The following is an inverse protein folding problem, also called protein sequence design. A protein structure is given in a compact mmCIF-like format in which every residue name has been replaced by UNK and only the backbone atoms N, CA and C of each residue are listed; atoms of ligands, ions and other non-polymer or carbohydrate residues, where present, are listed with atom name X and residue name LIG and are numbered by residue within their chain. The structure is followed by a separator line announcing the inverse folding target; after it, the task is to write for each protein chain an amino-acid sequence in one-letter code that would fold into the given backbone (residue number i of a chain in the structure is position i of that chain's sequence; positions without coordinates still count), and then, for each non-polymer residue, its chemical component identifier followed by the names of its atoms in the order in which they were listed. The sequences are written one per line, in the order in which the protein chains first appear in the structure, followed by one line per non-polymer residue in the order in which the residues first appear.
data_IF_412751800160
#
_entry.id   IF_412751800160
#
_cell.length_a   1.000
_cell.length_b   1.000
_cell.length_c   1.000
_cell.angle_alpha   90.00
_cell.angle_beta   90.00
_cell.angle_gamma   90.00
#
_symmetry.space_group_name_H-M   'P 1'
#
loop_
_entity.id
_entity.type
_entity.pdbx_description
1 polymer ?
#
# COMPACT_ATOMS: atom_id res chain seq x y z
N UNK A 1 3.71 18.87 -23.03
CA UNK A 1 4.66 17.80 -23.17
C UNK A 1 5.93 17.78 -22.04
N UNK A 2 6.18 18.74 -21.85
CA UNK A 2 7.28 18.89 -20.65
C UNK A 2 6.92 18.45 -19.00
N UNK A 3 5.68 18.80 -18.89
CA UNK A 3 4.94 18.88 -17.58
C UNK A 3 4.76 17.00 -17.53
N UNK A 4 4.37 16.40 -18.54
CA UNK A 4 4.08 14.78 -18.27
C UNK A 4 5.61 14.08 -18.14
N UNK A 5 6.43 14.88 -18.30
CA UNK A 5 7.86 14.13 -17.87
C UNK A 5 8.21 14.00 -16.88
N UNK A 6 7.99 15.45 -15.95
CA UNK A 6 8.07 15.92 -14.82
C UNK A 6 7.10 14.52 -13.55
N UNK A 7 5.61 14.39 -14.00
CA UNK A 7 5.01 13.60 -13.45
C UNK A 7 5.56 12.10 -13.25
N UNK A 8 5.77 11.55 -14.59
CA UNK A 8 6.66 10.18 -14.83
C UNK A 8 7.60 10.16 -14.05
N UNK A 9 9.26 11.23 -14.01
CA UNK A 9 10.15 11.68 -13.33
C UNK A 9 9.70 11.65 -11.76
N UNK A 10 8.58 11.90 -10.80
CA UNK A 10 8.54 11.88 -9.74
C UNK A 10 7.39 10.53 -9.37
N UNK A 11 7.05 9.85 -10.22
CA UNK A 11 6.35 8.18 -9.86
C UNK A 11 7.22 8.12 -10.12
N UNK A 12 8.64 7.78 -11.11
CA UNK A 12 9.71 6.79 -10.54
C UNK A 12 10.81 6.79 -9.88
N UNK A 13 11.21 8.29 -8.92
CA UNK A 13 11.59 8.44 -8.18
C UNK A 13 10.96 8.24 -6.67
N UNK A 14 8.82 7.95 -7.07
CA UNK A 14 8.27 7.48 -5.62
C UNK A 14 8.44 6.03 -5.51
N UNK A 15 8.50 5.11 -6.90
CA UNK A 15 8.63 3.29 -7.13
C UNK A 15 10.14 3.93 -6.36
N UNK A 16 11.72 4.00 -6.61
CA UNK A 16 12.76 4.00 -6.58
C UNK A 16 13.01 4.41 -5.09
N UNK A 17 12.34 5.27 -4.57
CA UNK A 17 12.32 5.63 -3.28
C UNK A 17 11.35 4.63 -2.17
N UNK A 18 10.70 4.15 -3.08
CA UNK A 18 9.73 2.95 -2.20
C UNK A 18 10.18 1.43 -2.61
N UNK A 19 11.31 1.39 -3.35
CA UNK A 19 12.42 0.49 -3.42
C UNK A 19 13.23 -0.10 -2.12
N UNK A 20 14.04 1.38 -1.95
CA UNK A 20 14.85 1.79 -1.34
C UNK A 20 14.75 1.17 0.36
N UNK A 21 13.81 2.17 0.61
CA UNK A 21 12.87 1.84 1.71
C UNK A 21 12.77 -0.14 2.46
N UNK A 22 12.54 -0.40 1.26
CA UNK A 22 12.13 -1.34 1.62
C UNK A 22 13.07 -2.80 1.63
N UNK A 23 14.71 -2.15 1.74
CA UNK A 23 15.70 -2.97 2.55
C UNK A 23 16.31 -3.04 3.85
N UNK A 24 15.77 -1.64 4.33
CA UNK A 24 15.96 -1.41 5.77
C UNK A 24 14.88 -1.85 6.52
N UNK A 25 14.23 -3.17 7.01
CA UNK A 25 13.30 -3.45 7.76
C UNK A 25 14.05 -3.55 9.75
N UNK A 26 14.15 -2.26 10.21
CA UNK A 26 13.92 -2.81 11.58
C UNK A 26 12.29 -2.05 12.30
N UNK A 27 11.43 -3.04 12.27
CA UNK A 27 9.97 -2.70 12.57
C UNK A 27 9.84 -2.24 14.15
N UNK A 28 9.37 -0.77 14.11
CA UNK A 28 8.03 -0.30 14.93
C UNK A 28 7.57 0.93 14.70
N UNK A 29 8.10 1.67 13.55
CA UNK A 29 7.52 2.78 12.78
C UNK A 29 7.24 3.45 11.81
N UNK A 30 6.81 2.23 11.00
CA UNK A 30 5.93 1.92 9.78
C UNK A 30 5.14 2.64 9.58
N UNK A 31 4.11 2.93 10.33
CA UNK A 31 2.56 3.85 10.17
C UNK A 31 2.49 4.74 9.88
N UNK A 32 3.41 5.78 10.66
CA UNK A 32 3.46 7.32 10.72
C UNK A 32 4.19 7.86 8.82
N UNK A 33 4.92 7.05 8.49
CA UNK A 33 5.72 7.61 7.64
C UNK A 33 4.58 7.04 6.20
N UNK A 34 4.12 6.15 6.55
CA UNK A 34 2.76 5.53 5.27
C UNK A 34 1.87 6.35 4.57
N UNK A 35 1.02 7.15 6.23
CA UNK A 35 -0.17 8.08 6.14
C UNK A 35 1.05 9.40 5.51
N UNK A 36 1.71 9.76 5.97
CA UNK A 36 1.98 11.40 5.35
C UNK A 36 2.34 11.47 3.69
N UNK A 37 2.97 10.05 3.36
CA UNK A 37 3.57 10.28 2.01
C UNK A 37 2.15 9.93 1.09
N UNK A 38 0.70 9.60 1.35
CA UNK A 38 -0.55 9.52 0.85
C UNK A 38 -0.86 10.88 1.21
N UNK A 39 -0.80 11.64 1.39
CA UNK A 39 -1.72 13.16 1.82
C UNK A 39 -0.66 13.98 0.62
N UNK A 40 0.10 13.94 0.29
CA UNK A 40 0.82 14.93 -0.68
C UNK A 40 0.15 14.25 -1.98
N UNK A 41 0.26 13.30 -2.88
CA UNK A 41 -0.52 13.12 -3.89
C UNK A 41 -1.29 14.04 -4.03
N UNK A 42 -2.57 13.56 -3.06
CA UNK A 42 -4.11 14.20 -2.95
C UNK A 42 -4.22 15.25 -2.82
N UNK A 43 -3.09 16.03 -2.01
CA UNK A 43 -3.23 17.77 -2.05
C UNK A 43 -2.75 18.17 -3.13
N UNK A 44 -1.89 17.77 -4.08
CA UNK A 44 -1.70 17.88 -5.33
C UNK A 44 -3.02 18.15 -6.49
N UNK A 45 -3.76 16.97 -6.69
CA UNK A 45 -4.73 17.13 -7.44
C UNK A 45 -5.76 17.88 -7.37
N UNK A 46 -6.10 17.79 -5.71
CA UNK A 46 -6.77 19.33 -5.46
C UNK A 46 -6.58 20.75 -6.17
N UNK A 47 -5.22 20.88 -5.43
CA UNK A 47 -4.49 22.44 -5.71
C UNK A 47 -5.39 22.23 -7.99
N UNK A 48 -4.49 21.32 -8.79
CA UNK A 48 -4.56 21.53 -9.82
C UNK A 48 -6.26 21.34 -10.55
N UNK A 49 -7.21 20.56 -9.78
CA UNK A 49 -8.45 21.14 -9.24
C UNK A 49 -9.22 22.16 -9.92
N UNK A 50 -8.52 23.18 -8.27
CA UNK A 50 -9.14 24.03 -8.31
C UNK A 50 -8.40 25.35 -9.26
N UNK A 51 -7.12 25.11 -9.56
CA UNK A 51 -6.36 25.81 -10.44
C UNK A 51 -7.31 25.60 -11.99
N UNK A 52 -7.38 24.44 -12.65
CA UNK A 52 -8.02 24.34 -13.82
C UNK A 52 -9.88 25.44 -13.55
N UNK A 53 -10.45 25.17 -12.19
CA UNK A 53 -12.05 25.30 -12.14
C UNK A 53 -11.99 27.20 -12.80
N UNK A 54 -10.43 27.78 -11.71
CA UNK A 54 -10.36 29.18 -11.73
C UNK A 54 -10.16 29.99 -13.58
N UNK A 55 -9.34 28.81 -13.69
CA UNK A 55 -8.60 29.35 -15.21
C UNK A 55 -9.54 29.52 -16.02
N UNK A 56 -11.22 28.29 -15.87
CA UNK A 56 -12.31 28.29 -16.91
C UNK A 56 -13.27 29.32 -16.07
N UNK A 57 -13.60 29.83 -15.08
CA UNK A 57 -13.97 30.65 -14.78
C UNK A 57 -12.99 32.47 -15.07
N UNK A 58 -12.28 32.44 -15.33
CA UNK A 58 -11.46 33.37 -15.84
C UNK A 58 -11.59 33.60 -17.10
N UNK A 59 -11.36 32.69 -17.97
CA UNK A 59 -12.21 32.36 -19.74
C UNK A 59 -13.76 32.78 -19.55
N UNK A 60 -14.15 31.98 -19.20
CA UNK A 60 -16.11 32.61 -18.92
C UNK A 60 -15.98 34.16 -18.72
N UNK A 61 -15.07 34.66 -17.35
CA UNK A 61 -15.36 36.39 -17.20
C UNK A 61 -15.00 37.01 -18.34
N UNK A 62 -14.00 36.43 -18.95
CA UNK A 62 -13.31 37.18 -20.03
C UNK A 62 -14.59 37.41 -21.40
N UNK A 63 -15.10 36.37 -21.45
CA UNK A 63 -15.98 35.85 -22.72
C UNK A 63 -17.27 36.80 -21.88
N UNK A 64 -18.07 37.14 -21.16
CA UNK A 64 -19.01 37.64 -20.67
C UNK A 64 -18.60 39.17 -21.42
N UNK A 65 -17.34 40.06 -21.40
CA UNK A 65 -16.99 41.22 -21.85
C UNK A 65 -16.82 41.03 -23.31
N UNK A 66 -16.45 39.96 -24.19
CA UNK A 66 -17.09 40.01 -25.55
C UNK A 66 -18.18 39.10 -26.07
N UNK A 67 -19.23 39.97 -25.37
CA UNK A 67 -20.72 39.63 -26.18
C UNK A 67 -20.68 40.75 -27.81
N UNK A 68 -20.27 40.02 -28.73
CA UNK A 68 -20.17 40.14 -30.17
C UNK A 68 -20.56 38.84 -30.65
N UNK A 69 -21.75 38.49 -31.06
CA UNK A 69 -22.44 36.97 -31.86
C UNK A 69 -21.14 36.57 -33.04
N UNK A 70 -20.45 35.87 -33.02
CA UNK A 70 -20.16 34.96 -34.26
C UNK A 70 -18.95 34.12 -34.23
N UNK A 71 -17.98 34.91 -33.50
CA UNK A 71 -16.17 34.46 -33.76
C UNK A 71 -16.16 33.23 -32.48
N UNK A 72 -17.50 33.99 -31.51
CA UNK A 72 -17.05 32.54 -30.28
C UNK A 72 -17.58 31.23 -30.39
N UNK A 73 -18.68 30.74 -31.37
CA UNK A 73 -19.42 29.60 -31.64
C UNK A 73 -18.49 28.45 -32.26
N UNK A 74 -17.34 29.60 -33.05
CA UNK A 74 -16.44 28.99 -33.97
C UNK A 74 -15.35 28.48 -32.54
N UNK A 75 -14.61 29.68 -31.80
CA UNK A 75 -13.99 29.56 -31.09
C UNK A 75 -14.24 28.10 -29.69
N UNK A 76 -15.28 27.94 -29.60
CA UNK A 76 -15.82 27.22 -28.15
C UNK A 76 -15.73 26.04 -28.99
N UNK A 77 -16.41 25.55 -30.35
CA UNK A 77 -15.89 24.63 -30.69
C UNK A 77 -14.72 23.90 -31.06
N UNK A 78 -13.72 24.94 -31.02
CA UNK A 78 -12.32 24.89 -31.34
C UNK A 78 -11.56 24.42 -30.00
N UNK A 79 -12.02 24.89 -29.11
CA UNK A 79 -11.90 24.80 -27.19
C UNK A 79 -12.39 23.72 -26.66
N UNK A 80 -13.35 23.30 -26.62
CA UNK A 80 -14.27 22.00 -26.04
C UNK A 80 -13.92 21.21 -26.57
N UNK A 81 -13.16 20.06 -28.16
CA UNK A 81 -12.48 19.46 -28.52
C UNK A 81 -11.47 19.09 -27.82
N UNK A 82 -10.23 20.58 -27.62
CA UNK A 82 -8.79 20.74 -26.89
C UNK A 82 -8.85 20.06 -25.17
N UNK A 83 -10.01 20.64 -24.69
CA UNK A 83 -10.32 20.67 -23.51
C UNK A 83 -11.05 19.21 -23.18
N UNK A 84 -12.13 18.70 -23.98
CA UNK A 84 -12.58 17.22 -23.95
C UNK A 84 -11.57 16.59 -24.05
N UNK A 85 -10.22 17.09 -25.12
CA UNK A 85 -9.43 15.41 -24.95
C UNK A 85 -8.47 15.38 -23.74
N UNK A 86 -8.17 16.60 -22.87
CA UNK A 86 -7.48 16.86 -21.66
C UNK A 86 -8.31 16.33 -20.46
N UNK A 87 -9.73 16.48 -20.12
CA UNK A 87 -10.45 15.79 -19.50
C UNK A 87 -10.69 14.64 -19.81
N UNK A 88 -10.40 14.21 -20.85
CA UNK A 88 -10.37 11.65 -21.10
C UNK A 88 -9.43 11.84 -21.36
N UNK A 89 -8.16 12.32 -21.49
CA UNK A 89 -6.72 11.80 -20.76
C UNK A 89 -6.40 12.18 -19.21
N UNK A 90 -7.04 12.90 -18.04
CA UNK A 90 -6.99 12.92 -17.22
C UNK A 90 -8.23 12.04 -16.74
N UNK A 91 -9.35 11.88 -16.74
CA UNK A 91 -9.58 10.70 -16.83
C UNK A 91 -9.39 9.36 -16.69
N UNK A 92 -9.33 9.05 -17.50
CA UNK A 92 -8.26 7.96 -18.43
C UNK A 92 -7.10 7.46 -16.94
N UNK A 93 -6.19 8.48 -17.08
CA UNK A 93 -4.93 8.39 -15.85
C UNK A 93 -5.45 7.83 -14.39
N UNK A 94 -6.55 8.70 -14.11
CA UNK A 94 -6.79 8.06 -12.14
C UNK A 94 -7.85 7.38 -12.55
N UNK A 95 -8.16 6.89 -13.42
CA UNK A 95 -8.85 5.28 -13.41
C UNK A 95 -7.90 4.79 -13.34
N UNK A 96 -7.14 4.83 -14.31
CA UNK A 96 -5.68 3.84 -14.21
C UNK A 96 -5.39 3.46 -12.91
N UNK A 97 -4.67 4.88 -12.34
CA UNK A 97 -3.82 4.73 -10.98
C UNK A 97 -5.02 3.76 -9.95
N UNK A 98 -6.25 4.19 -10.02
CA UNK A 98 -7.28 3.97 -8.86
C UNK A 98 -7.27 1.84 -9.13
N UNK A 99 -7.13 1.95 -10.18
CA UNK A 99 -7.09 -0.02 -10.66
C UNK A 99 -5.98 -0.18 -10.12
N UNK A 100 -4.75 0.25 -10.07
CA UNK A 100 -3.52 -0.21 -10.01
C UNK A 100 -3.73 0.19 -8.39
N UNK A 101 -3.70 1.06 -7.76
CA UNK A 101 -3.97 1.25 -6.42
C UNK A 101 -4.52 0.04 -5.36
N UNK A 102 -5.81 -0.67 -6.05
CA UNK A 102 -6.57 -1.15 -5.70
C UNK A 102 -6.18 -2.63 -5.94
N UNK A 103 -5.24 -2.98 -6.57
CA UNK A 103 -4.50 -4.62 -7.21
C UNK A 103 -3.55 -4.06 -6.14
N UNK A 104 -2.50 -3.18 -6.00
CA UNK A 104 -1.47 -2.96 -4.69
C UNK A 104 -2.06 -3.31 -3.52
N UNK A 105 -3.26 -2.89 -2.96
CA UNK A 105 -3.64 -2.81 -2.24
C UNK A 105 -4.19 -4.45 -1.71
N UNK A 106 -5.06 -5.18 -2.56
CA UNK A 106 -5.61 -6.69 -2.83
C UNK A 106 -3.98 -7.28 -2.43
N UNK A 107 -2.77 -7.25 -3.01
CA UNK A 107 -1.78 -8.02 -2.92
C UNK A 107 -0.82 -8.03 -1.68
N UNK A 108 -0.97 -6.16 -0.93
CA UNK A 108 -0.80 -6.28 0.20
C UNK A 108 -1.33 -6.94 1.39
N UNK A 109 -2.47 -7.13 1.30
CA UNK A 109 -3.81 -7.70 2.11
C UNK A 109 -3.26 -9.31 2.00
N UNK A 110 -3.34 -10.23 0.52
CA UNK A 110 -2.72 -11.73 0.11
C UNK A 110 -1.31 -11.87 0.97
N UNK A 111 -0.69 -10.78 1.16
CA UNK A 111 0.98 -10.82 1.99
C UNK A 111 0.57 -10.99 3.56
N UNK A 112 -0.70 -10.11 3.89
CA UNK A 112 -1.06 -10.20 5.04
C UNK A 112 -1.24 -11.36 5.74
N UNK A 113 -2.49 -11.66 4.62
CA UNK A 113 -2.83 -12.98 5.58
C UNK A 113 -2.31 -14.95 5.52
N UNK A 114 -1.26 -14.49 4.61
CA UNK A 114 -0.50 -15.78 4.72
C UNK A 114 0.18 -15.43 6.00
N UNK A 115 0.05 -14.44 6.72
CA UNK A 115 0.97 -14.38 8.36
C UNK A 115 -0.09 -14.66 9.24
N UNK A 116 -0.93 -15.11 9.27
CA UNK A 116 -2.54 -15.30 9.97
C UNK A 116 -1.76 -16.73 11.39
N UNK A 117 -0.96 -17.09 11.47
CA UNK A 117 -0.31 -17.35 12.52
C UNK A 117 0.90 -18.21 12.54
N UNK A 118 1.94 -18.46 13.24
CA UNK A 118 2.74 -19.74 13.18
C UNK A 118 2.80 -20.81 13.56
N UNK A 119 3.10 -22.22 12.43
CA UNK A 119 2.58 -22.96 12.75
C UNK A 119 3.99 -24.32 13.00
N UNK A 120 3.99 -24.98 13.64
CA UNK A 120 4.63 -25.78 14.02
C UNK A 120 5.00 -27.01 12.64
N UNK A 121 5.97 -27.07 11.63
CA UNK A 121 6.03 -27.61 10.17
C UNK A 121 6.41 -28.94 10.65
N UNK A 122 7.99 -28.51 11.07
CA UNK A 122 8.56 -29.91 11.97
C UNK A 122 9.28 -29.90 12.79
N UNK A 123 9.61 -30.99 13.87
CA UNK A 123 10.37 -31.11 15.26
C UNK A 123 11.78 -31.85 14.37
N UNK A 124 12.76 -31.39 14.94
CA UNK A 124 14.19 -32.47 14.80
C UNK A 124 13.96 -33.72 15.68
N UNK A 125 14.34 -34.53 15.51
CA UNK A 125 14.40 -35.81 16.35
C UNK A 125 15.34 -35.47 17.89
N UNK A 126 16.71 -34.47 17.61
CA UNK A 126 17.84 -33.97 17.99
C UNK A 126 17.43 -32.52 19.47
N UNK A 127 15.96 -32.19 19.01
CA UNK A 127 15.57 -31.13 19.53
C UNK A 127 15.03 -31.05 21.09
N UNK A 128 15.06 -30.12 22.17
CA UNK A 128 14.55 -30.22 23.26
C UNK A 128 12.69 -30.38 23.33
N UNK A 129 12.09 -30.02 22.08
CA UNK A 129 10.93 -29.87 21.64
C UNK A 129 10.92 -31.78 21.51
N UNK A 130 11.59 -32.19 20.85
CA UNK A 130 10.91 -33.45 20.72
C UNK A 130 11.32 -35.00 21.82
N UNK A 131 12.47 -34.09 22.74
CA UNK A 131 12.39 -34.85 23.80
C UNK A 131 11.29 -34.87 24.94
N UNK A 132 11.12 -33.66 25.21
CA UNK A 132 9.81 -33.33 25.66
C UNK A 132 8.26 -33.54 25.13
N UNK A 133 8.56 -34.06 24.19
CA UNK A 133 7.13 -34.03 23.20
C UNK A 133 5.57 -34.17 23.68
N UNK A 134 5.60 -32.56 24.04
CA UNK A 134 4.25 -32.19 24.29
C UNK A 134 3.73 -31.30 22.98
N UNK A 135 4.68 -31.12 22.26
CA UNK A 135 4.92 -30.35 20.94
C UNK A 135 4.26 -30.94 19.56
N UNK A 136 3.77 -31.08 19.10
CA UNK A 136 3.84 -31.31 17.50
C UNK A 136 3.57 -30.91 16.59
N UNK A 137 4.01 -31.71 14.96
CA UNK A 137 3.72 -30.88 14.26
C UNK A 137 1.79 -30.54 13.91
N UNK A 138 1.86 -29.07 13.50
CA UNK A 138 0.11 -28.64 13.33
C UNK A 138 0.07 -27.74 14.47
N UNK A 139 0.33 -27.69 15.12
CA UNK A 139 0.36 -26.98 16.48
C UNK A 139 0.11 -25.49 16.53
N UNK A 140 -0.67 -24.53 16.56
CA UNK A 140 -0.05 -23.03 16.71
C UNK A 140 0.06 -22.56 17.25
N UNK A 141 1.41 -21.86 17.10
CA UNK A 141 2.23 -20.97 18.48
C UNK A 141 1.17 -19.69 18.82
N UNK A 142 1.04 -20.06 20.17
CA UNK A 142 0.38 -18.15 20.39
C UNK A 142 1.32 -17.40 20.86
N UNK A 143 2.24 -17.64 22.49
CA UNK A 143 2.97 -17.03 22.69
C UNK A 143 4.35 -17.91 22.95
N UNK A 144 5.34 -16.86 23.43
CA UNK A 144 6.64 -17.25 23.69
C UNK A 144 6.70 -16.53 24.89
N UNK A 145 7.46 -16.96 26.25
CA UNK A 145 7.84 -16.61 27.12
C UNK A 145 6.88 -15.34 27.96
N UNK A 146 5.47 -15.88 27.64
CA UNK A 146 4.16 -15.08 27.92
C UNK A 146 3.71 -13.84 27.17
N UNK A 147 4.94 -13.96 25.80
CA UNK A 147 4.42 -12.70 25.04
C UNK A 147 3.78 -13.20 23.83
N UNK A 148 2.47 -12.58 23.32
CA UNK A 148 1.74 -13.24 22.53
C UNK A 148 2.59 -13.00 20.89
N UNK A 149 2.55 -13.97 19.95
CA UNK A 149 3.41 -14.16 18.82
C UNK A 149 2.07 -13.71 17.63
N UNK A 150 1.11 -13.12 17.67
CA UNK A 150 0.12 -12.68 16.63
C UNK A 150 0.60 -11.47 16.10
N UNK A 151 0.89 -11.99 14.71
CA UNK A 151 1.51 -10.32 13.94
C UNK A 151 2.81 -10.73 14.18
N UNK A 152 3.84 -11.56 14.80
CA UNK A 152 5.10 -11.79 14.35
C UNK A 152 5.26 -12.48 13.13
N UNK A 153 6.26 -11.92 12.75
CA UNK A 153 7.55 -12.85 11.20
C UNK A 153 7.52 -14.34 11.94
N UNK A 154 7.69 -15.23 11.12
CA UNK A 154 8.03 -16.41 11.70
C UNK A 154 9.71 -16.57 11.58
N UNK A 155 10.16 -15.30 11.12
CA UNK A 155 12.28 -15.26 11.01
C UNK A 155 12.41 -14.56 12.64
N UNK A 156 11.47 -13.79 12.96
CA UNK A 156 11.49 -12.66 13.95
C UNK A 156 11.35 -14.46 15.70
N UNK A 157 10.51 -14.96 15.55
CA UNK A 157 10.24 -16.10 16.25
C UNK A 157 11.67 -16.81 16.40
N UNK A 158 11.90 -17.36 15.55
CA UNK A 158 13.06 -17.96 15.40
C UNK A 158 14.43 -17.34 15.75
N UNK A 159 14.47 -16.24 15.73
CA UNK A 159 15.37 -15.00 16.13
C UNK A 159 15.59 -14.89 17.82
N UNK A 160 14.38 -14.69 18.27
CA UNK A 160 14.03 -14.88 19.54
C UNK A 160 14.21 -16.28 20.33
N UNK A 161 13.93 -17.37 20.22
CA UNK A 161 14.19 -19.06 20.43
C UNK A 161 15.93 -19.03 20.24
N UNK A 162 16.59 -18.56 19.16
CA UNK A 162 17.86 -18.91 18.97
C UNK A 162 18.56 -18.10 20.12
N UNK A 163 18.26 -16.66 20.32
CA UNK A 163 19.06 -16.00 21.10
C UNK A 163 18.66 -16.58 22.81
N UNK A 164 17.55 -17.42 23.20
CA UNK A 164 18.08 -18.00 24.52
C UNK A 164 18.18 -18.55 24.94
N UNK A 165 19.30 -18.79 26.06
CA UNK A 165 20.19 -19.15 26.56
C UNK A 165 19.47 -19.98 27.74
N UNK A 166 18.73 -20.60 27.59
CA UNK A 166 17.57 -21.09 29.03
C UNK A 166 16.19 -22.06 28.54
N UNK A 167 15.60 -21.79 29.78
CA UNK A 167 14.30 -22.71 29.00
C UNK A 167 13.56 -21.68 28.63
N UNK A 168 12.91 -22.01 28.08
CA UNK A 168 11.81 -21.17 27.10
C UNK A 168 10.28 -21.90 27.31
N UNK A 169 9.20 -20.80 27.58
CA UNK A 169 7.89 -21.56 27.64
C UNK A 169 7.61 -20.94 26.47
N UNK A 170 6.46 -21.70 25.79
CA UNK A 170 5.68 -22.13 24.27
C UNK A 170 4.60 -22.14 25.00
N UNK A 171 3.71 -21.26 24.57
CA UNK A 171 2.14 -21.96 24.55
C UNK A 171 1.80 -22.00 23.07
N UNK A 172 0.61 -23.16 22.95
CA UNK A 172 0.47 -23.45 21.58
C UNK A 172 -1.30 -23.66 21.34
N UNK A 173 -2.01 -23.44 20.66
CA UNK A 173 -3.20 -24.17 20.32
C UNK A 173 -2.92 -25.19 19.54
N UNK A 174 -4.21 -26.09 20.11
CA UNK A 174 -4.29 -27.42 18.93
C UNK A 174 -5.54 -27.25 18.25
N UNK A 175 -6.19 -27.15 17.38
CA UNK A 175 -7.15 -26.97 16.36
C UNK A 175 -7.64 -28.91 16.30
N UNK A 176 -8.22 -29.33 17.56
CA UNK A 176 -8.71 -30.58 16.79
C UNK A 176 -9.59 -30.58 16.17
N UNK A 177 -9.24 -30.24 15.03
CA UNK A 177 -10.03 -30.52 13.86
C UNK A 177 -10.91 -31.92 14.34
N UNK A 178 -12.26 -31.80 14.38
CA UNK A 178 -12.95 -33.48 14.19
C UNK A 178 -12.83 -33.69 13.04
N UNK A 179 -12.38 -35.39 13.54
CA UNK A 179 -12.23 -36.40 12.62
C UNK A 179 -13.45 -36.58 12.03
N UNK A 180 -13.85 -36.69 11.03
CA UNK A 180 -14.84 -36.92 9.75
C UNK A 180 -14.21 -37.84 9.02
#
# INVERSE_FOLDING_TARGET
MVMGMFVVLLEVIRLICFGVTRKDTNLNNENFWYSAWNFVPISLELIYCTLFAIAVVSSLQLFHFLSSLGFFVHLFKKMYTTVGMFVLIFSTFWVTLSVIHVSLSRLALAKKTMSNGIFIRNISQDSAAAQEGTLRVGDRLVSLDGEAVEGFQPSTVLEKLKLVQGPVIITVTREHSLDR
#
